data_IF_452820123102
#
_entry.id   IF_452820123102
#
_cell.length_a   1.000
_cell.length_b   1.000
_cell.length_c   1.000
_cell.angle_alpha   90.00
_cell.angle_beta   90.00
_cell.angle_gamma   90.00
#
_symmetry.space_group_name_H-M   'P 1'
#
loop_
_entity.id
_entity.type
_entity.pdbx_description
1 polymer ?
#
# COMPACT_ATOMS: atom_id res chain seq x y z
N UNK A 1 -18.52 -56.58 -2.17
CA UNK A 1 -18.92 -55.54 -1.36
C UNK A 1 -17.79 -54.91 -0.84
N UNK A 2 -16.37 -55.70 -0.59
CA UNK A 2 -15.14 -55.06 -0.35
C UNK A 2 -14.82 -54.17 -1.36
N UNK A 3 -14.61 -54.29 -2.32
CA UNK A 3 -14.40 -53.35 -4.14
C UNK A 3 -15.12 -52.27 -3.51
N UNK A 4 -16.33 -52.20 -3.49
CA UNK A 4 -16.85 -50.70 -3.27
C UNK A 4 -16.63 -50.04 -2.37
N UNK A 5 -16.21 -50.53 -1.36
CA UNK A 5 -15.90 -49.99 0.14
C UNK A 5 -14.92 -49.27 -0.03
N UNK A 6 -13.73 -50.03 -0.43
CA UNK A 6 -12.35 -49.60 -1.17
C UNK A 6 -12.03 -48.37 -1.40
N UNK A 7 -12.58 -48.66 -3.23
CA UNK A 7 -13.57 -47.18 -4.02
C UNK A 7 -13.64 -46.06 -3.79
N UNK A 8 -14.74 -46.58 -2.52
CA UNK A 8 -15.46 -45.06 -1.95
C UNK A 8 -14.38 -44.40 -1.21
N UNK A 9 -13.53 -45.41 -0.25
CA UNK A 9 -12.72 -44.64 0.60
C UNK A 9 -11.64 -43.75 -0.03
N UNK A 10 -11.05 -44.35 -0.81
CA UNK A 10 -9.90 -44.07 -1.42
C UNK A 10 -10.69 -42.63 -1.94
N UNK A 11 -11.51 -42.40 -3.15
CA UNK A 11 -12.07 -41.33 -3.49
C UNK A 11 -12.17 -40.68 -2.69
N UNK A 12 -12.45 -40.55 -1.53
CA UNK A 12 -12.81 -39.30 -0.27
C UNK A 12 -11.63 -38.80 -0.18
N UNK A 13 -10.63 -40.04 0.10
CA UNK A 13 -9.58 -39.68 0.68
C UNK A 13 -8.24 -38.82 -0.31
N UNK A 14 -8.56 -39.17 -1.49
CA UNK A 14 -7.78 -38.40 -2.44
C UNK A 14 -8.78 -37.12 -2.77
N UNK A 15 -9.71 -37.05 -3.03
CA UNK A 15 -10.49 -35.70 -2.64
C UNK A 15 -10.44 -35.14 -1.66
N UNK A 16 -10.04 -35.61 -0.97
CA UNK A 16 -9.87 -34.26 0.42
C UNK A 16 -8.42 -34.43 0.13
N UNK A 17 -7.16 -34.94 0.40
CA UNK A 17 -6.13 -34.41 -0.28
C UNK A 17 -5.94 -33.40 -1.45
N UNK A 18 -6.16 -33.90 -2.28
CA UNK A 18 -6.22 -32.82 -3.73
C UNK A 18 -7.05 -31.28 -3.38
N UNK A 19 -8.25 -30.91 -2.89
CA UNK A 19 -8.82 -29.76 -2.14
C UNK A 19 -7.98 -29.34 -1.21
N UNK A 20 -7.28 -30.50 -0.37
CA UNK A 20 -6.62 -29.11 0.87
C UNK A 20 -5.05 -28.94 0.28
N UNK A 21 -4.54 -29.58 -0.75
CA UNK A 21 -2.79 -29.48 -1.09
C UNK A 21 -3.66 -28.28 -2.05
N UNK A 22 -4.55 -27.97 -3.26
CA UNK A 22 -4.80 -27.01 -4.06
C UNK A 22 -5.46 -25.81 -3.14
N UNK A 23 -6.27 -25.93 -2.16
CA UNK A 23 -6.64 -24.99 -1.20
C UNK A 23 -5.26 -24.13 -0.91
N UNK A 24 -4.85 -24.92 -0.17
CA UNK A 24 -3.03 -23.72 0.54
C UNK A 24 -2.17 -23.65 -0.87
N UNK A 25 -1.78 -24.22 -1.67
CA UNK A 25 -1.15 -23.69 -3.12
C UNK A 25 -2.10 -22.20 -3.36
N UNK A 26 -3.18 -22.12 -3.70
CA UNK A 26 -3.53 -20.93 -4.25
C UNK A 26 -4.04 -20.18 -2.79
N UNK A 27 -4.48 -20.26 -1.93
CA UNK A 27 -4.10 -19.36 -0.48
C UNK A 27 -2.80 -19.39 -0.78
N UNK A 28 -1.53 -19.67 -0.51
CA UNK A 28 -0.59 -18.70 -0.28
C UNK A 28 0.14 -18.12 -1.61
N UNK A 29 -0.35 -18.76 -2.38
CA UNK A 29 0.13 -17.82 -4.02
C UNK A 29 -0.76 -16.19 -3.32
N UNK A 30 -1.79 -16.81 -3.85
CA UNK A 30 -2.60 -15.38 -3.47
C UNK A 30 -2.10 -14.32 -2.56
N UNK A 31 -1.70 -14.73 -0.58
CA UNK A 31 -1.50 -14.08 0.03
C UNK A 31 -0.36 -13.69 -0.06
N UNK A 32 0.62 -14.16 -0.71
CA UNK A 32 2.14 -13.90 -0.95
C UNK A 32 1.78 -12.83 -1.58
N UNK A 33 1.34 -12.88 -3.48
CA UNK A 33 1.14 -11.58 -4.27
C UNK A 33 0.44 -10.34 -3.93
N UNK A 34 -0.68 -10.44 -2.87
CA UNK A 34 -1.04 -9.28 -2.77
C UNK A 34 -0.22 -8.53 -1.65
N UNK A 35 0.54 -9.69 -0.55
CA UNK A 35 1.00 -9.06 0.67
C UNK A 35 2.09 -7.88 0.13
N UNK A 36 2.94 -9.14 -1.17
CA UNK A 36 4.16 -8.13 -1.40
C UNK A 36 3.47 -6.82 -2.45
N UNK A 37 2.58 -6.91 -2.86
CA UNK A 37 1.96 -5.89 -4.27
C UNK A 37 1.95 -4.65 -3.01
N UNK A 38 0.98 -4.73 -1.84
CA UNK A 38 0.57 -4.02 -0.78
C UNK A 38 1.90 -3.69 -0.05
N UNK A 39 2.71 -4.36 0.19
CA UNK A 39 4.10 -3.32 0.86
C UNK A 39 4.72 -2.96 -0.17
N UNK A 40 4.78 -3.01 -1.37
CA UNK A 40 5.85 -2.38 -2.25
C UNK A 40 5.13 -1.23 -2.38
N UNK A 41 3.23 -1.16 -2.46
CA UNK A 41 3.19 0.32 -2.99
C UNK A 41 3.18 1.50 -1.53
N UNK A 42 2.88 0.94 -0.14
CA UNK A 42 3.00 1.61 0.58
C UNK A 42 4.58 2.26 1.65
N UNK A 43 5.32 1.19 0.63
CA UNK A 43 6.74 1.47 0.89
C UNK A 43 6.88 2.79 -0.41
N UNK A 44 6.73 2.66 -1.32
CA UNK A 44 6.64 4.00 -1.87
C UNK A 44 6.13 5.19 -1.81
N UNK A 45 5.09 4.98 -1.10
CA UNK A 45 4.20 5.78 -0.39
C UNK A 45 5.25 6.60 0.79
N UNK A 46 5.17 5.88 1.23
CA UNK A 46 6.13 6.06 2.13
C UNK A 46 7.70 7.05 2.25
N UNK A 47 7.93 6.34 1.09
CA UNK A 47 9.73 7.11 0.47
C UNK A 47 9.15 8.53 -0.39
N UNK A 48 7.91 8.47 -0.82
CA UNK A 48 7.94 9.58 -1.49
C UNK A 48 6.87 11.25 -0.08
N UNK A 49 6.19 10.61 0.68
CA UNK A 49 6.42 11.63 2.22
C UNK A 49 8.09 12.45 2.79
N UNK A 50 8.40 10.91 2.84
CA UNK A 50 10.03 11.63 3.41
C UNK A 50 10.83 12.37 2.78
N UNK A 51 10.36 11.95 1.34
CA UNK A 51 11.10 12.65 -0.06
C UNK A 51 10.31 14.44 0.68
N UNK A 52 9.10 14.65 0.33
CA UNK A 52 8.54 16.05 0.80
C UNK A 52 8.92 16.77 1.48
N UNK A 53 8.50 15.90 2.86
CA UNK A 53 9.04 16.95 3.60
C UNK A 53 10.58 17.02 3.98
N UNK A 54 11.34 16.52 3.75
CA UNK A 54 12.97 16.57 3.93
C UNK A 54 13.04 18.19 2.63
N UNK A 55 11.97 18.29 1.52
CA UNK A 55 12.14 19.13 0.57
C UNK A 55 11.41 20.44 0.92
N UNK A 56 10.52 20.48 1.64
CA UNK A 56 9.67 21.22 3.09
C UNK A 56 10.65 21.89 3.64
N UNK A 57 11.03 21.67 4.76
CA UNK A 57 12.19 21.79 5.44
C UNK A 57 13.22 22.87 4.83
N UNK A 58 14.25 22.07 3.61
CA UNK A 58 15.09 23.16 2.92
C UNK A 58 14.84 23.82 2.11
N UNK A 59 13.16 23.85 1.73
CA UNK A 59 12.85 25.39 1.02
C UNK A 59 12.11 26.44 1.87
N UNK A 60 11.29 26.03 2.63
CA UNK A 60 10.82 26.60 3.41
C UNK A 60 10.77 26.59 5.06
N UNK A 61 11.77 26.16 5.68
CA UNK A 61 11.98 25.98 6.99
C UNK A 61 11.30 25.19 8.00
N UNK A 62 10.68 25.39 9.37
CA UNK A 62 10.48 24.35 9.76
C UNK A 62 9.11 23.64 9.30
N UNK A 63 8.52 22.76 9.68
CA UNK A 63 7.25 21.86 9.34
C UNK A 63 6.73 21.53 10.47
N UNK A 64 5.03 22.32 10.39
CA UNK A 64 4.26 22.05 11.59
C UNK A 64 3.79 20.77 11.93
N UNK A 65 3.32 20.45 12.78
CA UNK A 65 2.98 19.14 12.83
C UNK A 65 1.53 18.94 12.28
N UNK A 66 0.62 19.77 11.82
CA UNK A 66 0.10 19.78 11.18
C UNK A 66 -0.02 19.94 9.33
N UNK A 67 1.01 20.25 9.26
CA UNK A 67 1.38 20.37 7.79
C UNK A 67 1.80 18.45 7.59
N UNK A 68 2.44 18.21 8.96
CA UNK A 68 2.86 16.77 8.79
C UNK A 68 1.98 15.97 8.24
N UNK A 69 1.07 16.16 9.45
CA UNK A 69 -0.51 14.95 9.41
C UNK A 69 -1.01 15.07 8.24
N UNK A 70 -1.28 16.54 7.61
CA UNK A 70 -1.91 16.63 6.23
C UNK A 70 -1.51 15.59 5.12
N UNK A 71 0.16 15.96 4.83
CA UNK A 71 0.56 14.85 4.26
C UNK A 71 0.67 13.46 4.02
N UNK A 72 0.03 13.05 5.56
CA UNK A 72 0.11 11.74 5.57
C UNK A 72 -1.26 11.17 4.60
N UNK A 73 -1.98 11.85 5.05
CA UNK A 73 -3.47 12.04 4.41
C UNK A 73 -3.34 11.93 2.51
N UNK A 74 -2.21 12.53 1.96
CA UNK A 74 -2.57 12.28 0.83
C UNK A 74 -2.49 11.20 0.02
N UNK A 75 -3.02 11.14 -1.34
CA UNK A 75 -2.73 10.26 -1.95
C UNK A 75 -1.45 10.15 -2.54
N UNK A 76 -0.98 8.74 -3.47
CA UNK A 76 0.56 8.73 -3.92
C UNK A 76 0.18 10.17 -5.39
N UNK A 77 -0.61 10.58 -5.81
CA UNK A 77 -1.03 11.21 -7.33
C UNK A 77 -0.64 12.58 -6.47
N UNK A 78 -1.50 12.83 -5.38
CA UNK A 78 -1.42 14.43 -4.63
C UNK A 78 -0.20 14.22 -3.81
N UNK A 79 0.98 13.59 -3.45
CA UNK A 79 2.17 13.53 -3.20
C UNK A 79 2.78 14.05 -4.40
N UNK A 80 2.68 13.60 -5.52
CA UNK A 80 3.48 13.87 -7.07
C UNK A 80 3.43 15.13 -7.46
N UNK A 81 1.97 16.01 -7.45
CA UNK A 81 1.35 17.08 -7.39
C UNK A 81 1.79 18.42 -6.92
N UNK A 82 2.34 17.53 -5.16
CA UNK A 82 2.81 18.35 -4.46
C UNK A 82 4.16 18.63 -4.63
N UNK A 83 5.16 17.57 -4.91
CA UNK A 83 6.11 17.38 -5.03
C UNK A 83 6.70 18.13 -6.55
N UNK A 84 5.77 18.42 -7.63
CA UNK A 84 5.87 19.36 -8.52
C UNK A 84 5.87 20.66 -7.95
N UNK A 85 4.56 21.05 -7.35
CA UNK A 85 4.51 22.44 -7.35
C UNK A 85 5.62 23.12 -5.51
N UNK A 86 6.03 22.19 -5.42
CA UNK A 86 6.98 22.31 -4.20
C UNK A 86 8.21 23.08 -4.78
N UNK A 87 8.45 23.09 -6.27
CA UNK A 87 9.82 23.77 -6.77
C UNK A 87 9.41 25.32 -6.91
N UNK A 88 8.35 25.35 -6.71
CA UNK A 88 7.63 27.28 -7.13
C UNK A 88 7.56 27.53 -5.73
N UNK A 89 7.59 26.85 -4.94
CA UNK A 89 7.05 27.38 -3.62
C UNK A 89 8.23 28.77 -2.87
N UNK A 90 7.75 29.33 -1.87
CA UNK A 90 8.90 30.19 -1.49
C UNK A 90 8.67 30.37 0.30
N UNK A 91 7.57 30.37 0.61
CA UNK A 91 6.72 30.50 2.12
C UNK A 91 6.61 29.30 3.00
N UNK A 92 6.09 29.25 4.07
CA UNK A 92 5.25 28.34 4.42
C UNK A 92 3.93 28.33 3.97
N UNK A 93 3.13 29.62 3.83
CA UNK A 93 2.16 29.63 3.27
C UNK A 93 1.25 29.28 2.50
N UNK A 94 2.61 28.92 1.26
CA UNK A 94 1.93 28.31 -0.21
C UNK A 94 2.26 27.14 -0.38
N UNK A 95 2.56 26.00 1.06
CA UNK A 95 2.31 24.86 1.39
C UNK A 95 1.10 24.63 2.07
N UNK A 96 0.46 25.45 2.73
CA UNK A 96 -0.56 25.26 3.62
C UNK A 96 -1.52 25.68 2.41
N UNK A 97 -1.33 27.01 1.60
CA UNK A 97 -2.66 27.28 0.61
C UNK A 97 -3.06 25.47 -0.38
N UNK A 98 -1.65 25.17 -0.71
CA UNK A 98 -1.48 23.96 -1.30
C UNK A 98 -2.86 22.77 -0.73
N UNK A 99 -2.11 22.49 0.46
CA UNK A 99 -3.03 21.69 1.44
C UNK A 99 -3.98 21.77 1.59
N UNK A 100 -5.16 23.07 2.06
CA UNK A 100 -6.13 23.22 1.86
C UNK A 100 -7.17 23.16 0.82
N UNK A 101 -6.49 22.89 -0.43
CA UNK A 101 -6.82 23.26 -1.69
C UNK A 101 -7.20 21.87 -1.83
N UNK A 102 -6.18 20.90 -1.73
CA UNK A 102 -6.05 19.29 -1.82
C UNK A 102 -6.66 18.24 -0.80
N UNK A 103 -7.00 19.08 -0.07
CA UNK A 103 -8.02 18.77 0.97
C UNK A 103 -9.39 19.01 1.05
N UNK A 104 -9.70 19.98 0.32
CA UNK A 104 -11.31 20.40 0.01
C UNK A 104 -12.10 19.57 -0.52
#
# INVERSE_FOLDING_TARGET
MKGIEIGIQQGIEQGIQQGIEQGIEQGIEQGIEQGIEQGIERGKIAVKIALILRQIVRRVGEVAPEVEANIQWLSGEQLDDLGEALLDFTTQEDVIAWLESALA
#
